data_IF_795014742556
#
_entry.id   IF_795014742556
#
_cell.length_a   1.000
_cell.length_b   1.000
_cell.length_c   1.000
_cell.angle_alpha   90.00
_cell.angle_beta   90.00
_cell.angle_gamma   90.00
#
_symmetry.space_group_name_H-M   'P 1'
#
loop_
_entity.id
_entity.type
_entity.pdbx_description
1 polymer ?
#
# COMPACT_ATOMS: atom_id res chain seq x y z
N UNK A 1 22.12 45.65 4.66
CA UNK A 1 21.51 44.64 5.46
C UNK A 1 20.55 44.77 5.46
N UNK A 2 20.13 43.20 4.65
CA UNK A 2 18.97 42.50 4.56
C UNK A 2 19.02 40.94 4.97
N UNK A 3 17.94 40.85 6.31
CA UNK A 3 17.91 39.69 6.75
C UNK A 3 17.07 39.07 5.91
N UNK A 4 17.59 37.97 5.58
CA UNK A 4 16.38 36.60 4.66
C UNK A 4 16.02 36.00 5.85
N UNK A 5 14.75 35.83 6.39
CA UNK A 5 13.74 34.82 7.02
C UNK A 5 13.53 33.66 6.39
N UNK A 6 14.76 32.89 6.92
CA UNK A 6 13.70 31.58 6.47
C UNK A 6 12.61 30.89 6.50
N UNK A 7 11.54 30.62 6.43
CA UNK A 7 10.64 29.84 7.07
C UNK A 7 11.11 28.36 6.61
N UNK A 8 11.63 28.09 7.54
CA UNK A 8 11.14 26.31 7.93
C UNK A 8 9.91 26.09 8.07
N UNK A 9 9.52 25.53 7.00
CA UNK A 9 7.70 24.74 7.05
C UNK A 9 8.15 23.52 7.75
N UNK A 10 7.43 23.72 9.18
CA UNK A 10 7.44 22.73 10.15
C UNK A 10 6.37 21.66 9.19
N UNK A 11 7.18 20.58 8.87
CA UNK A 11 5.81 19.40 8.60
C UNK A 11 5.64 18.58 9.93
N UNK A 12 4.05 19.35 10.44
CA UNK A 12 3.46 18.80 11.36
C UNK A 12 3.00 17.45 10.98
N UNK A 13 3.82 16.81 12.26
CA UNK A 13 4.08 14.94 11.97
C UNK A 13 2.94 15.41 13.23
N UNK A 14 2.08 16.10 13.12
CA UNK A 14 0.38 15.32 13.92
C UNK A 14 -0.19 14.87 12.48
N UNK A 15 0.03 14.94 11.46
CA UNK A 15 -1.11 14.91 9.95
C UNK A 15 -0.87 13.23 9.86
N UNK A 16 -2.02 12.46 9.62
CA UNK A 16 -2.52 11.58 9.49
C UNK A 16 -1.71 10.95 7.70
N UNK A 17 -0.56 10.00 7.83
CA UNK A 17 -0.11 9.93 7.02
C UNK A 17 -0.69 8.27 6.43
N UNK A 18 -1.36 8.74 5.05
CA UNK A 18 -1.71 7.08 4.30
C UNK A 18 -0.65 6.61 3.42
N UNK A 19 0.07 5.41 3.71
CA UNK A 19 0.35 4.57 2.08
C UNK A 19 -0.85 4.36 1.36
N UNK A 20 -0.79 4.30 -0.10
CA UNK A 20 -1.53 3.49 -0.80
C UNK A 20 -0.68 2.84 -1.88
N UNK A 21 -0.69 1.64 -1.81
CA UNK A 21 -0.04 0.42 -2.38
C UNK A 21 -0.97 0.09 -3.75
N UNK A 22 -0.86 -0.18 -5.08
CA UNK A 22 -1.50 -0.59 -5.86
C UNK A 22 -0.73 -1.73 -6.79
N UNK A 23 -1.44 -2.61 -7.30
CA UNK A 23 -0.80 -3.85 -8.36
C UNK A 23 -2.26 -3.89 -8.90
N UNK A 24 -1.73 -3.79 -10.30
CA UNK A 24 -2.86 -3.05 -11.75
C UNK A 24 -1.77 -3.61 -13.05
N UNK A 25 -2.93 -4.26 -13.95
CA UNK A 25 -2.55 -4.85 -15.18
C UNK A 25 -2.95 -3.71 -16.36
N UNK A 26 -4.22 -4.10 -16.41
CA UNK A 26 -4.85 -2.67 -17.33
C UNK A 26 -5.43 -1.68 -16.48
N UNK A 27 -4.74 -1.16 -15.47
CA UNK A 27 -5.63 0.66 -14.72
C UNK A 27 -6.65 0.44 -14.32
N UNK A 28 -7.16 -0.75 -14.22
CA UNK A 28 -8.49 -0.59 -13.10
C UNK A 28 -8.00 -0.43 -11.44
N UNK A 29 -7.30 -0.58 -11.04
CA UNK A 29 -6.44 -1.07 -9.33
C UNK A 29 -6.05 0.32 -9.00
N UNK A 30 -5.13 0.93 -10.08
CA UNK A 30 -4.22 2.12 -9.91
C UNK A 30 -5.23 3.30 -9.96
N UNK A 31 -6.89 3.15 -11.29
CA UNK A 31 -7.64 4.35 -11.09
C UNK A 31 -8.40 4.41 -9.65
N UNK A 32 -8.60 3.61 -9.04
CA UNK A 32 -9.20 3.22 -7.84
C UNK A 32 -8.23 4.09 -7.06
N UNK A 33 -6.98 3.46 -6.54
CA UNK A 33 -5.92 3.67 -5.67
C UNK A 33 -5.50 5.52 -5.43
N UNK A 34 -5.15 6.34 -7.09
CA UNK A 34 -5.50 7.53 -7.63
C UNK A 34 -7.03 8.25 -6.47
N UNK A 35 -8.04 7.78 -7.04
CA UNK A 35 -8.91 8.19 -6.40
C UNK A 35 -8.90 8.42 -4.88
N UNK A 36 -8.82 7.35 -3.71
CA UNK A 36 -8.03 7.07 -2.88
C UNK A 36 -7.34 8.21 -2.39
N UNK A 37 -6.34 8.56 -2.63
CA UNK A 37 -5.16 9.02 -2.97
C UNK A 37 -5.95 10.74 -2.73
N UNK A 38 -6.83 11.20 -4.20
CA UNK A 38 -7.31 12.53 -4.04
C UNK A 38 -7.93 12.99 -2.73
N UNK A 39 -9.06 11.81 -2.35
CA UNK A 39 -10.31 11.55 -1.24
C UNK A 39 -9.58 12.21 -0.33
N UNK A 40 -8.00 11.65 0.03
CA UNK A 40 -7.37 11.26 1.41
C UNK A 40 -6.40 12.82 1.14
N UNK A 41 -6.14 13.39 0.40
CA UNK A 41 -5.82 15.02 -0.06
C UNK A 41 -6.58 15.77 0.32
N UNK A 42 -8.26 15.92 0.08
CA UNK A 42 -9.40 16.85 0.05
C UNK A 42 -9.52 17.15 1.53
N UNK A 43 -9.12 15.73 1.94
CA UNK A 43 -9.61 15.67 3.87
C UNK A 43 -7.98 16.02 4.41
N UNK A 44 -7.35 16.59 3.89
CA UNK A 44 -5.83 17.12 4.38
C UNK A 44 -4.87 16.36 4.55
N UNK A 45 -4.79 14.57 4.62
CA UNK A 45 -3.82 13.66 5.00
C UNK A 45 -2.81 14.22 4.10
N UNK A 46 -1.60 13.63 4.57
CA UNK A 46 -0.43 13.17 3.66
C UNK A 46 -0.35 12.10 3.05
N UNK A 47 -0.22 11.41 2.12
CA UNK A 47 -0.50 10.49 0.92
C UNK A 47 0.42 10.24 0.29
N UNK A 48 1.72 9.11 0.31
CA UNK A 48 1.89 8.31 -0.38
C UNK A 48 1.69 7.29 -1.38
N UNK A 49 1.63 7.82 -2.53
CA UNK A 49 1.25 6.33 -3.77
C UNK A 49 2.09 5.37 -4.43
N UNK A 50 2.08 4.81 -4.29
CA UNK A 50 3.02 3.23 -4.98
C UNK A 50 2.50 2.17 -5.75
N UNK A 51 3.41 1.82 -6.38
CA UNK A 51 3.12 0.24 -6.63
C UNK A 51 3.21 -0.54 -5.76
N UNK A 52 3.08 -1.88 -5.74
CA UNK A 52 3.25 -3.06 -4.77
C UNK A 52 4.75 -3.29 -4.77
N UNK A 53 5.26 -2.97 -5.85
CA UNK A 53 6.35 -3.56 -5.74
C UNK A 53 7.76 -2.50 -5.22
N UNK A 54 6.59 -1.43 -4.55
CA UNK A 54 7.66 -0.20 -4.05
C UNK A 54 7.49 -0.29 -2.23
N UNK A 55 6.96 -1.79 -1.87
CA UNK A 55 6.26 -1.48 -0.66
C UNK A 55 7.73 -1.65 -0.09
N UNK A 56 9.00 -2.68 -0.05
CA UNK A 56 10.36 -2.75 1.11
C UNK A 56 10.82 -1.65 0.67
N UNK A 57 10.71 -0.39 -0.11
CA UNK A 57 11.63 0.57 -0.18
C UNK A 57 10.20 2.28 -0.11
N UNK A 58 9.52 2.10 0.51
CA UNK A 58 8.49 3.18 0.86
C UNK A 58 8.74 3.75 2.28
N UNK A 59 9.22 2.79 2.99
CA UNK A 59 9.45 3.14 4.35
C UNK A 59 8.65 2.73 4.93
N UNK A 60 7.69 2.44 5.08
CA UNK A 60 6.00 1.98 5.78
C UNK A 60 6.80 1.30 7.06
N UNK A 61 7.91 0.29 6.57
CA UNK A 61 7.83 -0.63 7.64
C UNK A 61 8.71 0.32 8.83
N UNK A 62 8.79 1.58 8.46
CA UNK A 62 10.08 2.25 9.66
C UNK A 62 8.98 2.97 10.39
N UNK A 63 7.99 3.45 9.96
CA UNK A 63 7.13 4.45 10.38
C UNK A 63 6.55 3.73 11.73
N UNK A 64 6.03 4.62 13.14
CA UNK A 64 5.82 4.42 13.92
C UNK A 64 4.04 4.41 13.83
N UNK A 65 3.29 4.13 13.50
CA UNK A 65 1.71 3.65 12.84
C UNK A 65 1.56 4.11 11.75
N UNK A 66 2.00 3.29 10.75
CA UNK A 66 1.78 3.12 9.42
C UNK A 66 -0.06 3.26 9.24
N UNK A 67 -0.53 3.86 8.47
CA UNK A 67 -1.83 3.38 7.75
C UNK A 67 -1.88 2.91 6.43
N UNK A 68 -2.32 2.23 5.79
CA UNK A 68 -1.65 1.59 5.06
C UNK A 68 -3.08 1.26 3.86
N UNK A 69 -3.46 1.72 2.76
CA UNK A 69 -4.37 1.02 1.50
C UNK A 69 -4.05 -0.08 0.65
N UNK A 70 -4.34 -0.93 0.39
CA UNK A 70 -3.71 -1.82 -1.02
C UNK A 70 -4.68 -1.97 -2.00
N UNK A 71 -4.77 -1.39 -3.15
CA UNK A 71 -5.83 -1.88 -3.99
C UNK A 71 -4.52 -3.06 -5.39
N UNK A 72 -5.65 -4.26 -5.39
CA UNK A 72 -5.17 -4.90 -5.97
C UNK A 72 -5.72 -6.22 -7.06
N UNK A 73 -5.32 -6.11 -8.36
CA UNK A 73 -6.37 -7.02 -9.34
C UNK A 73 -5.45 -8.34 -9.11
N UNK A 74 -6.15 -9.49 -9.48
CA UNK A 74 -5.57 -10.63 -10.01
C UNK A 74 -5.66 -10.63 -11.39
N UNK A 75 -4.39 -11.31 -11.71
CA UNK A 75 -4.39 -11.80 -13.44
C UNK A 75 -4.91 -13.55 -13.86
N UNK A 76 -5.62 -13.52 -15.02
CA UNK A 76 -5.41 -15.08 -15.36
C UNK A 76 -5.98 -15.88 -14.12
N UNK A 77 -4.88 -16.90 -13.98
CA UNK A 77 -5.17 -18.15 -12.89
C UNK A 77 -5.10 -17.33 -11.52
N UNK A 78 -5.30 -16.01 -11.02
CA UNK A 78 -5.04 -15.63 -9.85
C UNK A 78 -3.82 -15.25 -9.34
N UNK A 79 -2.80 -15.34 -10.19
CA UNK A 79 -1.19 -14.89 -10.42
C UNK A 79 -1.39 -12.78 -10.14
N UNK A 80 -0.20 -12.58 -9.39
CA UNK A 80 -0.08 -11.10 -9.10
C UNK A 80 0.00 -10.32 -10.50
N UNK A 81 -0.32 -9.24 -10.48
CA UNK A 81 0.08 -8.09 -11.83
C UNK A 81 1.72 -8.22 -11.75
N UNK A 82 2.40 -7.54 -12.69
CA UNK A 82 4.36 -7.44 -12.41
C UNK A 82 4.16 -6.83 -12.04
N UNK A 83 3.43 -5.12 -11.46
CA UNK A 83 3.64 -4.22 -10.40
C UNK A 83 3.79 -4.92 -9.09
N UNK A 84 3.35 -6.39 -8.66
CA UNK A 84 2.58 -6.56 -7.01
C UNK A 84 3.55 -7.96 -7.21
N UNK A 85 4.45 -8.79 -8.02
CA UNK A 85 5.16 -9.78 -8.07
C UNK A 85 6.27 -9.88 -6.66
N UNK A 86 7.09 -8.97 -6.65
CA UNK A 86 8.12 -8.34 -5.86
C UNK A 86 7.56 -8.50 -4.47
N UNK A 87 6.24 -7.84 -4.20
CA UNK A 87 5.54 -7.80 -2.80
C UNK A 87 4.99 -9.27 -2.31
N UNK A 88 4.55 -10.09 -3.27
CA UNK A 88 4.02 -11.39 -3.31
C UNK A 88 5.38 -12.56 -2.63
N UNK A 89 5.97 -12.27 -3.48
CA UNK A 89 7.36 -12.86 -2.99
C UNK A 89 7.94 -12.79 -1.81
N UNK A 90 8.40 -11.38 -1.53
CA UNK A 90 8.14 -10.93 -0.48
C UNK A 90 7.68 -11.27 1.05
N UNK A 91 5.82 -11.15 0.80
CA UNK A 91 4.71 -11.96 1.81
C UNK A 91 5.07 -13.41 2.07
N UNK A 92 5.44 -14.44 1.05
CA UNK A 92 5.55 -15.34 1.10
C UNK A 92 7.12 -16.09 1.59
N UNK A 93 7.57 -15.15 2.01
CA UNK A 93 9.33 -15.51 2.66
C UNK A 93 8.95 -15.90 4.01
N UNK A 94 9.09 -17.42 4.73
CA UNK A 94 9.03 -18.56 5.71
C UNK A 94 10.13 -17.69 6.84
N UNK A 95 10.61 -16.30 6.70
CA UNK A 95 11.56 -15.96 7.68
C UNK A 95 11.15 -14.10 7.71
N UNK A 96 10.01 -14.32 7.89
CA UNK A 96 9.46 -12.85 8.59
C UNK A 96 9.21 -13.03 9.93
N UNK A 97 9.66 -11.99 10.27
CA UNK A 97 9.32 -12.10 12.35
C UNK A 97 8.10 -11.64 12.15
N UNK A 98 7.58 -12.31 13.29
CA UNK A 98 5.66 -12.25 13.42
C UNK A 98 5.47 -10.62 13.72
N UNK A 99 6.21 -10.09 14.35
CA UNK A 99 6.59 -8.27 14.63
C UNK A 99 6.53 -7.83 13.24
N UNK A 100 6.35 -7.78 12.28
CA UNK A 100 6.95 -7.35 11.06
C UNK A 100 5.73 -5.86 10.80
N UNK A 101 4.85 -6.52 10.98
CA UNK A 101 3.75 -5.74 11.00
C UNK A 101 2.75 -5.16 11.98
N UNK A 102 3.00 -5.12 13.45
CA UNK A 102 3.06 -5.05 14.26
C UNK A 102 1.94 -3.53 14.33
N UNK A 103 2.68 -2.33 14.04
CA UNK A 103 2.57 -1.08 13.91
C UNK A 103 2.02 -0.54 12.96
N UNK A 104 1.63 -1.09 12.24
CA UNK A 104 0.98 -1.54 10.48
C UNK A 104 -0.50 -1.80 9.99
N UNK A 105 -1.32 -0.65 10.44
CA UNK A 105 -2.84 -0.73 10.18
C UNK A 105 -3.18 -0.75 8.28
N UNK A 106 -3.82 -1.64 8.39
CA UNK A 106 -3.95 -2.22 6.87
C UNK A 106 -5.31 -2.50 6.25
N UNK A 107 -5.71 -1.78 4.99
CA UNK A 107 -6.82 -2.28 4.44
C UNK A 107 -6.88 -2.72 3.23
N UNK A 108 -7.44 -3.81 2.61
CA UNK A 108 -6.91 -4.12 1.23
C UNK A 108 -7.90 -4.36 0.73
N UNK A 109 -7.94 -3.61 -0.54
CA UNK A 109 -8.88 -3.64 -2.04
C UNK A 109 -8.95 -4.63 -2.89
N UNK A 110 -9.04 -6.20 -2.67
CA UNK A 110 -9.21 -6.89 -4.02
C UNK A 110 -10.11 -6.75 -5.38
N UNK A 111 -9.68 -6.61 -6.31
CA UNK A 111 -10.41 -6.49 -7.68
C UNK A 111 -10.07 -7.76 -8.48
N UNK A 112 -11.06 -8.13 -8.86
CA UNK A 112 -11.05 -9.50 -9.86
C UNK A 112 -12.39 -9.73 -10.43
N UNK A 113 -12.78 -10.77 -11.16
CA UNK A 113 -13.28 -11.25 -12.33
C UNK A 113 -13.79 -12.26 -11.91
N UNK A 114 -15.63 -12.74 -11.58
CA UNK A 114 -16.30 -14.16 -11.16
C UNK A 114 -15.85 -14.68 -12.60
N UNK A 115 -15.30 -14.55 -13.48
CA UNK A 115 -15.32 -16.01 -14.87
C UNK A 115 -13.71 -16.70 -14.78
N UNK A 116 -13.05 -16.34 -13.38
CA UNK A 116 -11.99 -16.78 -12.99
C UNK A 116 -11.97 -17.92 -11.56
N UNK A 117 -11.48 -19.05 -11.96
CA UNK A 117 -11.72 -20.37 -10.80
C UNK A 117 -11.26 -19.65 -9.37
N UNK A 118 -10.06 -18.92 -9.69
CA UNK A 118 -9.20 -19.08 -8.13
C UNK A 118 -9.15 -17.22 -8.39
N UNK A 119 -10.37 -16.81 -8.22
CA UNK A 119 -10.84 -15.18 -7.77
C UNK A 119 -10.20 -14.64 -6.25
N UNK A 120 -9.76 -15.26 -5.52
CA UNK A 120 -9.18 -14.79 -4.20
C UNK A 120 -7.80 -15.24 -3.50
N UNK A 121 -7.15 -16.02 -4.17
CA UNK A 121 -5.97 -16.58 -3.51
C UNK A 121 -4.41 -15.38 -3.14
N UNK A 122 -5.05 -14.31 -4.12
CA UNK A 122 -3.89 -13.53 -3.54
C UNK A 122 -4.09 -12.53 -2.46
N UNK A 123 -5.27 -12.43 -1.82
CA UNK A 123 -5.66 -11.14 -1.68
C UNK A 123 -5.98 -10.81 -0.10
N UNK A 124 -6.36 -11.39 1.01
CA UNK A 124 -6.52 -11.32 1.97
C UNK A 124 -5.78 -12.66 2.90
N UNK A 125 -6.01 -13.58 2.90
CA UNK A 125 -5.99 -14.90 3.75
C UNK A 125 -4.34 -15.08 4.35
N UNK A 126 -3.63 -14.98 3.15
CA UNK A 126 -1.94 -15.12 3.92
C UNK A 126 -1.95 -13.67 4.14
N UNK A 127 -2.18 -12.74 3.61
CA UNK A 127 -2.08 -11.24 4.90
C UNK A 127 -1.93 -11.64 5.87
N UNK A 128 -3.46 -11.84 6.11
CA UNK A 128 -4.21 -11.61 7.11
C UNK A 128 -3.64 -12.57 8.34
N UNK A 129 -3.43 -13.70 8.22
CA UNK A 129 -3.00 -15.16 8.82
C UNK A 129 -1.18 -14.79 9.23
N UNK A 130 -0.55 -13.44 8.87
CA UNK A 130 0.84 -13.32 8.92
C UNK A 130 0.47 -12.01 9.92
N UNK A 131 -0.33 -11.25 10.02
CA UNK A 131 -0.74 -9.82 10.85
C UNK A 131 -1.22 -9.94 12.10
N UNK A 132 -1.58 -11.48 12.58
CA UNK A 132 -2.11 -11.75 13.90
C UNK A 132 -0.62 -12.11 15.10
#
# INVERSE_FOLDING_TARGET
MGSFSTTSIMVDTSMPHLYVFYGSQTGCAESIAKRVQSDALERHMTVALHTLNEFEKSGVLTQPSATVFVVCSTTGNGDPPTNAEKFWRFLKRKVHPTTLLQHVRFTVLALGDTNYDKFWYMSILSFLSRVR
#
